data_IF_203644835331
#
_entry.id   IF_203644835331
#
_cell.length_a   1.000
_cell.length_b   1.000
_cell.length_c   1.000
_cell.angle_alpha   90.00
_cell.angle_beta   90.00
_cell.angle_gamma   90.00
#
_symmetry.space_group_name_H-M   'P 1'
#
loop_
_entity.id
_entity.type
_entity.pdbx_description
1 polymer ?
#
# COMPACT_ATOMS: atom_id res chain seq x y z
N UNK A 1 8.57 11.83 -32.06
CA UNK A 1 8.64 10.87 -32.59
C UNK A 1 9.78 10.41 -31.44
N UNK A 2 9.32 9.11 -30.96
CA UNK A 2 10.16 8.55 -29.96
C UNK A 2 11.30 7.57 -31.18
N UNK A 3 12.56 8.47 -31.41
CA UNK A 3 13.25 7.46 -32.19
C UNK A 3 13.48 5.87 -32.21
N UNK A 4 13.59 5.36 -33.37
CA UNK A 4 13.68 4.02 -33.63
C UNK A 4 14.26 3.31 -32.84
N UNK A 5 16.26 3.61 -32.21
CA UNK A 5 16.68 2.95 -31.28
C UNK A 5 16.39 2.84 -29.86
N UNK A 6 15.58 4.04 -29.24
CA UNK A 6 14.76 4.13 -28.24
C UNK A 6 13.61 2.88 -27.81
N UNK A 7 12.96 3.27 -28.95
CA UNK A 7 11.70 2.10 -29.19
C UNK A 7 12.15 0.99 -29.00
N UNK A 8 12.64 0.15 -30.01
CA UNK A 8 13.62 -0.66 -29.82
C UNK A 8 14.58 -1.25 -28.35
N UNK A 9 14.98 -0.61 -27.86
CA UNK A 9 15.52 -0.62 -26.10
C UNK A 9 14.68 -0.56 -25.17
N UNK A 10 13.38 0.15 -25.64
CA UNK A 10 11.91 0.30 -24.49
C UNK A 10 11.21 -1.49 -24.37
N UNK A 11 11.53 -1.97 -25.39
CA UNK A 11 10.49 -3.31 -25.99
C UNK A 11 11.76 -4.27 -25.45
N UNK A 12 13.03 -4.21 -25.99
CA UNK A 12 14.01 -5.23 -25.25
C UNK A 12 13.81 -5.64 -23.74
N UNK A 13 14.11 -4.33 -22.79
CA UNK A 13 13.99 -3.94 -21.40
C UNK A 13 12.87 -4.54 -20.80
N UNK A 14 11.97 -4.23 -21.49
CA UNK A 14 9.98 -4.64 -21.20
C UNK A 14 10.11 -6.34 -21.19
N UNK A 15 10.56 -7.04 -22.68
CA UNK A 15 10.46 -8.48 -22.71
C UNK A 15 11.37 -8.79 -21.66
N UNK A 16 12.55 -8.56 -21.59
CA UNK A 16 13.57 -9.38 -20.78
C UNK A 16 12.65 -9.05 -18.95
N UNK A 17 11.87 -7.89 -18.70
CA UNK A 17 11.90 -7.83 -17.29
C UNK A 17 10.31 -8.20 -17.07
N UNK A 18 9.24 -8.21 -18.39
CA UNK A 18 7.87 -8.43 -17.86
C UNK A 18 7.79 -9.63 -17.22
N UNK A 19 8.14 -11.10 -17.36
CA UNK A 19 7.52 -11.87 -16.32
C UNK A 19 8.30 -11.66 -14.78
N UNK A 20 9.40 -11.35 -14.45
CA UNK A 20 9.39 -10.39 -13.34
C UNK A 20 8.47 -9.33 -12.43
N UNK A 21 8.25 -8.59 -13.09
CA UNK A 21 7.31 -6.92 -12.71
C UNK A 21 6.13 -8.03 -12.75
N UNK A 22 5.79 -9.16 -13.62
CA UNK A 22 3.82 -10.16 -13.69
C UNK A 22 3.93 -10.58 -11.97
N UNK A 23 5.04 -11.02 -12.37
CA UNK A 23 4.94 -12.30 -10.42
C UNK A 23 5.27 -11.09 -9.34
N UNK A 24 6.10 -9.96 -9.37
CA UNK A 24 6.16 -9.27 -8.71
C UNK A 24 5.19 -8.76 -8.08
N UNK A 25 3.87 -8.25 -8.99
CA UNK A 25 3.03 -7.08 -8.70
C UNK A 25 1.93 -8.21 -8.40
N UNK A 26 2.01 -9.71 -8.93
CA UNK A 26 0.93 -10.69 -8.38
C UNK A 26 1.04 -11.20 -7.00
N UNK A 27 2.50 -11.36 -7.01
CA UNK A 27 2.96 -11.17 -4.95
C UNK A 27 2.43 -10.61 -4.48
N UNK A 28 2.87 -9.12 -4.66
CA UNK A 28 2.49 -7.51 -3.91
C UNK A 28 0.75 -7.80 -3.61
N UNK A 29 0.03 -8.03 -4.70
CA UNK A 29 -1.14 -8.35 -4.15
C UNK A 29 -2.08 -9.22 -3.67
N UNK A 30 -1.28 -10.38 -3.35
CA UNK A 30 -1.49 -11.61 -3.05
C UNK A 30 -0.96 -11.28 -1.09
N UNK A 31 -0.15 -10.85 -1.06
CA UNK A 31 0.10 -10.22 0.30
C UNK A 31 -0.52 -9.55 0.49
N UNK A 32 -0.40 -7.93 -0.04
CA UNK A 32 -1.47 -6.66 0.40
C UNK A 32 -2.69 -7.61 0.80
N UNK A 33 -3.30 -8.34 0.00
CA UNK A 33 -4.45 -9.08 0.41
C UNK A 33 -4.83 -9.62 1.97
N UNK A 34 -3.54 -10.36 2.14
CA UNK A 34 -3.87 -11.29 3.21
C UNK A 34 -2.91 -9.96 4.11
N UNK A 35 -2.48 -9.60 4.00
CA UNK A 35 -2.17 -8.56 5.44
C UNK A 35 -3.07 -7.47 5.93
N UNK A 36 -4.13 -7.40 4.87
CA UNK A 36 -5.24 -6.44 4.96
C UNK A 36 -5.74 -6.76 6.26
N UNK A 37 -6.12 -8.11 5.97
CA UNK A 37 -7.33 -8.83 7.18
C UNK A 37 -6.47 -8.45 8.29
N UNK A 38 -5.25 -8.68 8.97
CA UNK A 38 -4.86 -9.20 9.67
C UNK A 38 -3.97 -7.84 10.41
N UNK A 39 -3.55 -6.82 9.42
CA UNK A 39 -2.90 -5.12 9.92
C UNK A 39 -4.69 -4.75 10.39
N UNK A 40 -5.63 -4.81 9.72
CA UNK A 40 -6.99 -4.42 10.13
C UNK A 40 -7.23 -4.60 11.35
N UNK A 41 -7.39 -5.88 11.41
CA UNK A 41 -7.88 -6.34 12.66
C UNK A 41 -6.76 -5.84 13.68
N UNK A 42 -5.50 -6.26 13.71
CA UNK A 42 -4.76 -5.95 14.91
C UNK A 42 -4.27 -4.57 15.24
N UNK A 43 -4.58 -3.49 14.15
CA UNK A 43 -4.57 -2.07 14.39
C UNK A 43 -6.03 -1.52 14.96
N UNK A 44 -7.37 -2.14 14.83
CA UNK A 44 -8.25 -1.85 15.43
C UNK A 44 -8.40 -2.01 16.83
N UNK A 45 -8.15 -3.74 16.97
CA UNK A 45 -8.02 -3.83 18.44
C UNK A 45 -7.23 -3.47 19.46
N UNK A 46 -5.98 -3.28 18.78
CA UNK A 46 -4.58 -2.79 20.09
C UNK A 46 -4.87 -1.44 19.75
N UNK A 47 -5.14 -0.54 19.03
CA UNK A 47 -5.09 1.04 18.98
C UNK A 47 -6.43 1.65 19.18
N UNK A 48 -7.28 1.26 17.75
CA UNK A 48 -8.53 1.81 18.15
C UNK A 48 -9.81 1.58 18.95
N UNK A 49 -9.24 0.31 19.79
CA UNK A 49 -10.26 -0.17 20.72
C UNK A 49 -9.62 0.17 22.31
N UNK A 50 -8.61 0.65 22.14
CA UNK A 50 -7.91 1.24 23.41
C UNK A 50 -8.72 2.42 23.84
N UNK A 51 -8.76 1.92 25.39
CA UNK A 51 -9.64 3.45 26.21
C UNK A 51 -9.07 4.84 25.96
N UNK A 52 -7.49 4.72 25.86
CA UNK A 52 -6.37 5.84 26.01
C UNK A 52 -7.34 6.61 24.70
N UNK A 53 -7.19 5.87 23.58
CA UNK A 53 -7.36 6.57 22.33
C UNK A 53 -8.26 7.25 22.32
N UNK A 54 -10.00 6.65 22.57
CA UNK A 54 -11.09 7.01 23.26
C UNK A 54 -11.22 8.56 23.78
N UNK A 55 -10.47 8.55 24.79
CA UNK A 55 -10.44 9.55 25.17
C UNK A 55 -9.55 10.88 24.48
N UNK A 56 -8.90 10.28 24.11
CA UNK A 56 -7.74 11.44 22.85
C UNK A 56 -9.04 11.86 21.93
N UNK A 57 -9.98 11.14 21.46
CA UNK A 57 -10.94 11.11 20.42
C UNK A 57 -11.86 12.25 21.12
N UNK A 58 -12.14 11.80 22.23
CA UNK A 58 -13.17 12.15 22.95
C UNK A 58 -12.96 14.13 23.11
N UNK A 59 -11.43 14.11 23.89
CA UNK A 59 -10.94 15.27 24.19
C UNK A 59 -11.10 15.84 23.11
N UNK A 60 -10.58 15.99 21.24
CA UNK A 60 -10.51 16.29 20.55
C UNK A 60 -11.83 17.02 20.20
N UNK A 61 -13.10 15.67 20.13
CA UNK A 61 -14.30 16.71 19.62
C UNK A 61 -15.04 17.55 20.90
N UNK A 62 -14.64 17.60 22.33
CA UNK A 62 -15.19 18.25 22.59
C UNK A 62 -14.61 19.85 22.43
N UNK A 63 -13.41 19.84 21.75
CA UNK A 63 -12.58 20.77 21.58
C UNK A 63 -13.13 21.67 20.05
N UNK A 64 -14.03 21.04 19.68
CA UNK A 64 -14.72 21.15 18.64
C UNK A 64 -14.45 20.97 17.20
N UNK A 65 -13.52 19.74 17.39
CA UNK A 65 -13.10 19.06 16.16
C UNK A 65 -13.71 17.66 15.56
N UNK A 66 -13.76 18.20 14.09
CA UNK A 66 -14.86 16.98 13.57
C UNK A 66 -13.68 15.33 13.24
N UNK A 67 -13.31 15.22 14.61
CA UNK A 67 -12.24 13.87 13.94
C UNK A 67 -13.27 12.26 14.14
N UNK A 68 -13.46 11.53 12.97
CA UNK A 68 -13.73 10.34 12.78
C UNK A 68 -12.99 9.44 13.74
N UNK A 69 -13.64 8.57 14.76
CA UNK A 69 -12.52 7.59 15.46
C UNK A 69 -11.72 6.80 14.80
N UNK A 70 -12.38 5.92 13.53
CA UNK A 70 -11.35 5.20 12.78
C UNK A 70 -10.90 5.98 11.43
N UNK A 71 -10.68 7.33 11.28
CA UNK A 71 -10.47 7.71 10.29
C UNK A 71 -9.13 7.22 9.86
N UNK A 72 -7.79 6.70 10.46
CA UNK A 72 -7.09 6.70 10.10
C UNK A 72 -6.52 5.41 9.75
N UNK A 73 -7.30 4.59 10.19
CA UNK A 73 -7.76 2.74 9.72
C UNK A 73 -8.65 2.87 8.31
N UNK A 74 -9.79 3.93 8.28
CA UNK A 74 -10.34 3.88 6.63
C UNK A 74 -9.35 4.47 5.56
N UNK A 75 -8.75 5.31 5.99
CA UNK A 75 -7.74 5.88 5.01
C UNK A 75 -6.75 4.37 4.82
N UNK A 76 -5.98 3.96 5.85
CA UNK A 76 -5.16 2.64 5.47
C UNK A 76 -5.61 1.81 4.79
N UNK A 77 -7.24 1.19 4.95
CA UNK A 77 -7.74 0.31 4.55
C UNK A 77 -8.41 0.84 3.25
N UNK A 78 -8.66 1.53 3.22
CA UNK A 78 -8.51 2.45 1.68
C UNK A 78 -7.40 2.29 0.70
N UNK A 79 -6.40 2.73 0.96
CA UNK A 79 -4.81 2.98 0.44
C UNK A 79 -5.05 1.29 -0.29
N UNK A 80 -4.46 0.18 1.21
CA UNK A 80 -4.37 -1.22 0.60
C UNK A 80 -5.33 -1.52 -0.02
N UNK A 81 -6.52 -1.13 0.05
CA UNK A 81 -7.48 -1.64 -1.52
C UNK A 81 -7.48 -1.11 -2.72
N UNK A 82 -6.67 0.25 -2.97
CA UNK A 82 -6.29 0.76 -4.13
C UNK A 82 -4.95 0.08 -4.50
N UNK A 83 -4.11 -0.18 -3.59
CA UNK A 83 -2.94 -0.59 -3.76
C UNK A 83 -3.02 -2.02 -4.44
N UNK A 84 -3.93 -2.71 -3.86
CA UNK A 84 -3.78 -3.95 -4.33
C UNK A 84 -4.70 -4.26 -5.30
N UNK A 85 -5.43 -3.24 -5.86
CA UNK A 85 -6.21 -3.30 -6.80
C UNK A 85 -5.39 -3.02 -8.35
N UNK A 86 -4.36 -2.24 -8.21
CA UNK A 86 -3.48 -1.26 -9.47
C UNK A 86 -2.30 -2.69 -9.32
N UNK A 87 -2.19 -3.40 -8.29
CA UNK A 87 -1.16 -4.40 -8.42
C UNK A 87 -1.93 -5.37 -8.91
N UNK A 88 -2.59 -5.91 -9.26
CA UNK A 88 -3.71 -6.73 -9.78
C UNK A 88 -3.93 -6.47 -11.37
N UNK A 89 -4.37 -5.02 -11.50
CA UNK A 89 -4.49 -3.86 -12.93
C UNK A 89 -2.97 -4.75 -13.35
N UNK A 90 -1.63 -4.16 -13.01
CA UNK A 90 -0.62 -4.51 -13.51
C UNK A 90 -0.03 -5.17 -13.97
N UNK A 91 -0.34 -6.68 -12.86
CA UNK A 91 -0.06 -8.06 -13.35
C UNK A 91 -1.11 -8.39 -14.46
N UNK A 92 -2.59 -7.97 -14.58
CA UNK A 92 -2.83 -8.18 -15.93
C UNK A 92 -2.49 -7.67 -17.01
N UNK A 93 -2.04 -6.67 -16.98
CA UNK A 93 -1.90 -5.59 -18.37
C UNK A 93 -0.47 -6.70 -18.63
N UNK A 94 0.59 -6.65 -17.62
CA UNK A 94 1.82 -7.39 -17.89
C UNK A 94 1.63 -8.65 -18.96
N UNK A 95 0.22 -9.42 -18.40
CA UNK A 95 -0.20 -10.98 -18.98
C UNK A 95 -0.10 -10.43 -20.15
N UNK A 96 -1.46 -9.77 -20.27
CA UNK A 96 -2.16 -9.02 -21.59
C UNK A 96 -1.92 -9.18 -22.55
N UNK A 97 -0.34 -8.05 -22.26
CA UNK A 97 0.10 -6.49 -23.14
C UNK A 97 1.14 -7.04 -23.65
N UNK A 98 1.88 -7.75 -22.96
CA UNK A 98 3.42 -7.86 -22.97
C UNK A 98 3.44 -9.05 -24.33
N UNK A 99 3.06 -9.83 -24.72
CA UNK A 99 3.33 -10.79 -25.94
C UNK A 99 3.10 -9.62 -27.05
N UNK A 100 2.40 -8.56 -26.99
CA UNK A 100 1.75 -7.45 -28.46
C UNK A 100 3.17 -6.74 -28.40
N UNK A 101 4.03 -7.14 -29.57
CA UNK A 101 5.45 -6.18 -29.86
C UNK A 101 5.28 -4.94 -29.88
N UNK A 102 4.40 -3.71 -29.01
CA UNK A 102 4.20 -2.35 -29.29
C UNK A 102 4.58 -1.58 -28.49
N UNK A 103 5.07 -0.75 -28.61
CA UNK A 103 6.71 0.10 -27.94
C UNK A 103 5.48 1.12 -26.89
N UNK A 104 4.20 1.57 -27.38
CA UNK A 104 3.49 1.96 -26.60
C UNK A 104 2.17 1.24 -25.58
N UNK A 105 2.08 -0.28 -25.69
CA UNK A 105 1.80 -0.93 -24.75
C UNK A 105 2.76 -0.91 -23.67
N UNK A 106 4.12 -1.56 -24.05
CA UNK A 106 5.29 -1.88 -23.69
C UNK A 106 5.47 -0.28 -22.30
N UNK A 107 5.52 0.74 -22.70
CA UNK A 107 5.38 2.12 -21.66
C UNK A 107 4.78 1.98 -20.86
N UNK A 108 3.26 1.53 -21.08
CA UNK A 108 2.15 1.91 -20.30
C UNK A 108 2.49 0.70 -18.69
N UNK A 109 2.57 -0.09 -19.61
CA UNK A 109 2.56 -1.40 -19.02
C UNK A 109 4.24 -1.51 -17.78
N UNK A 110 5.53 -0.54 -18.11
CA UNK A 110 6.26 -0.14 -17.40
C UNK A 110 5.67 1.71 -16.55
N UNK A 111 5.01 2.02 -17.14
CA UNK A 111 4.49 2.96 -16.28
C UNK A 111 3.56 2.94 -14.86
N UNK A 112 2.98 1.71 -15.17
CA UNK A 112 2.28 0.98 -14.25
C UNK A 112 2.49 0.52 -13.48
N UNK A 113 3.82 -0.41 -13.89
CA UNK A 113 4.62 -0.69 -12.44
C UNK A 113 5.55 0.23 -11.77
N UNK A 114 5.50 1.20 -12.40
CA UNK A 114 6.29 2.35 -11.39
C UNK A 114 5.61 2.70 -10.22
N UNK A 115 4.05 3.23 -10.35
CA UNK A 115 2.89 3.72 -10.08
C UNK A 115 2.57 2.84 -9.00
N UNK A 116 2.54 1.28 -8.92
CA UNK A 116 2.29 0.23 -8.43
C UNK A 116 3.69 -0.08 -7.34
N UNK A 117 4.61 0.45 -7.79
CA UNK A 117 5.79 0.28 -6.95
C UNK A 117 5.72 1.60 -5.65
N UNK A 118 5.67 2.81 -6.49
CA UNK A 118 5.20 4.02 -5.53
C UNK A 118 3.80 3.59 -4.13
N UNK A 119 2.35 3.31 -4.69
CA UNK A 119 1.98 2.48 -3.89
C UNK A 119 2.17 1.86 -2.40
N UNK A 120 2.90 0.63 -2.86
CA UNK A 120 3.38 -0.27 -2.39
C UNK A 120 4.35 0.39 -1.48
N UNK A 121 5.59 1.35 -1.73
CA UNK A 121 6.22 1.79 -0.63
C UNK A 121 5.48 3.16 0.47
N UNK A 122 4.38 3.72 0.03
CA UNK A 122 3.80 4.34 0.39
C UNK A 122 2.52 3.25 1.51
N UNK A 123 2.22 2.66 0.97
CA UNK A 123 1.29 1.55 1.98
C UNK A 123 2.80 1.02 3.38
N UNK A 124 4.10 0.65 2.74
CA UNK A 124 5.03 0.00 3.55
C UNK A 124 4.93 1.31 4.96
N UNK A 125 5.43 2.45 4.19
CA UNK A 125 5.53 3.23 4.91
C UNK A 125 4.49 3.76 5.76
N UNK A 126 3.39 3.80 5.68
CA UNK A 126 2.39 4.32 6.55
C UNK A 126 2.03 3.43 7.81
N UNK A 127 1.99 2.13 7.41
CA UNK A 127 1.94 0.50 8.28
C UNK A 127 2.93 0.90 9.26
N UNK A 128 4.76 1.19 9.00
CA UNK A 128 5.63 1.14 9.38
C UNK A 128 5.51 2.24 11.07
N UNK A 129 4.47 3.35 10.26
CA UNK A 129 4.69 4.64 10.82
C UNK A 129 3.65 4.02 12.27
N UNK A 130 2.36 3.39 11.37
CA UNK A 130 1.49 2.53 12.67
C UNK A 130 2.00 2.03 13.45
N UNK A 131 2.92 0.57 13.63
CA UNK A 131 3.58 0.14 14.36
C UNK A 131 4.12 0.67 15.00
N UNK A 132 5.07 1.80 14.73
CA UNK A 132 5.84 2.50 15.77
C UNK A 132 5.00 2.79 17.14
N UNK A 133 3.77 3.96 16.70
CA UNK A 133 3.21 4.63 17.16
C UNK A 133 2.23 3.17 18.40
N UNK A 134 2.21 2.12 18.06
CA UNK A 134 1.80 0.75 18.63
C UNK A 134 2.65 0.28 19.42
N UNK A 135 3.93 0.57 19.58
CA UNK A 135 4.73 -0.01 19.94
C UNK A 135 5.25 1.21 21.44
N UNK A 136 5.22 2.63 20.82
CA UNK A 136 5.31 3.51 22.19
C UNK A 136 4.27 3.38 22.60
N UNK A 137 2.88 3.54 22.58
CA UNK A 137 1.72 3.72 23.37
C UNK A 137 1.85 1.99 24.44
N UNK A 138 2.44 0.96 24.18
CA UNK A 138 2.26 -0.38 24.58
C UNK A 138 3.58 -0.43 25.44
N UNK A 139 4.84 0.30 25.25
CA UNK A 139 5.86 1.01 26.32
C UNK A 139 5.43 1.77 27.05
N UNK A 140 4.27 2.76 26.99
CA UNK A 140 3.88 4.06 27.97
C UNK A 140 2.92 2.70 28.73
N UNK A 141 2.38 1.91 28.39
CA UNK A 141 1.35 0.75 28.90
C UNK A 141 2.29 0.30 30.17
N UNK A 142 3.32 -0.46 29.60
CA UNK A 142 4.28 -0.97 31.05
C UNK A 142 4.66 -0.38 31.92
N UNK A 143 4.91 1.11 31.49
CA UNK A 143 6.25 1.96 32.48
C UNK A 143 4.74 2.73 33.80
N UNK A 144 3.70 2.35 33.48
CA UNK A 144 2.33 2.42 33.97
C UNK A 144 1.89 2.15 34.90
N UNK A 145 1.88 0.21 34.65
CA UNK A 145 1.83 -0.46 35.32
C UNK A 145 3.03 -1.23 36.57
N UNK A 146 4.34 -0.79 35.92
CA UNK A 146 5.17 -0.69 37.15
C UNK A 146 5.11 -0.19 38.20
N UNK A 147 4.45 1.31 38.41
CA UNK A 147 4.44 2.45 39.27
C UNK A 147 3.37 2.30 39.77
#
# INVERSE_FOLDING_TARGET
MISCEIALAILEYHSKWSVGIFTSSLTLASFLFTMKSFVIQTVKDKIYDSPSYRDKVKQRREAGSRVEYYGGLKRLSFLLKWTILVALINSMLQLCLSPFNNVWLAIICLFTSVITGFLFFSVVWIVSENMKDLIEQAEQKAESEEK
#
